data_IF_452440719407
#
_entry.id   IF_452440719407
#
_cell.length_a   1.000
_cell.length_b   1.000
_cell.length_c   1.000
_cell.angle_alpha   90.00
_cell.angle_beta   90.00
_cell.angle_gamma   90.00
#
_symmetry.space_group_name_H-M   'P 1'
#
loop_
_entity.id
_entity.type
_entity.pdbx_description
1 polymer ?
#
# COMPACT_ATOMS: atom_id res chain seq x y z
N UNK A 1 4.81 -3.62 10.58
CA UNK A 1 6.36 -4.20 11.01
C UNK A 1 7.29 -3.52 12.34
N UNK A 2 7.31 -1.65 11.90
CA UNK A 2 8.40 -0.91 12.42
C UNK A 2 7.81 -0.19 13.31
N UNK A 3 8.57 -0.11 14.75
CA UNK A 3 7.70 0.97 15.61
C UNK A 3 8.24 1.93 15.35
N UNK A 4 8.75 2.69 14.12
CA UNK A 4 9.33 4.24 14.00
C UNK A 4 7.74 4.65 12.99
N UNK A 5 6.94 3.92 13.03
CA UNK A 5 5.51 4.56 12.02
C UNK A 5 4.39 4.49 13.14
N UNK A 6 3.66 5.79 13.42
CA UNK A 6 2.49 6.14 14.22
C UNK A 6 1.46 5.61 13.33
N UNK A 7 0.71 5.12 14.36
CA UNK A 7 -0.53 4.76 13.88
C UNK A 7 -1.72 6.18 13.20
N UNK A 8 -2.05 5.95 11.83
CA UNK A 8 -2.80 6.81 11.81
C UNK A 8 -1.62 7.96 10.86
N UNK A 9 -0.50 7.84 10.96
CA UNK A 9 0.01 7.95 9.05
C UNK A 9 -0.12 7.55 8.21
N UNK A 10 0.34 7.75 6.85
CA UNK A 10 -0.10 7.48 5.69
C UNK A 10 1.27 6.93 5.16
N UNK A 11 1.23 5.90 4.51
CA UNK A 11 2.12 4.90 3.77
C UNK A 11 2.02 4.89 2.39
N UNK A 12 3.03 5.57 1.35
CA UNK A 12 2.81 5.44 0.21
C UNK A 12 3.78 4.11 -0.45
N UNK A 13 3.34 3.28 -1.29
CA UNK A 13 4.36 2.05 -1.92
C UNK A 13 4.52 2.86 -2.66
N UNK A 14 6.15 2.03 -2.55
CA UNK A 14 7.11 2.02 -4.06
C UNK A 14 7.52 0.72 -4.76
N UNK A 15 7.01 -0.16 -3.92
CA UNK A 15 7.25 -1.56 -4.54
C UNK A 15 6.66 -2.75 -3.28
N UNK A 16 6.46 -3.92 -3.74
CA UNK A 16 5.70 -5.23 -2.97
C UNK A 16 5.79 -6.88 -2.90
N UNK A 17 6.37 -7.14 -1.95
CA UNK A 17 6.39 -8.85 -1.77
C UNK A 17 4.70 -9.35 -1.61
N UNK A 18 4.66 -10.02 -2.92
CA UNK A 18 3.30 -10.78 -3.43
C UNK A 18 3.35 -11.86 -2.29
N UNK A 19 2.20 -12.40 -1.03
CA UNK A 19 2.62 -13.75 -0.93
C UNK A 19 1.45 -14.60 -1.17
N UNK A 20 0.23 -13.80 -1.94
CA UNK A 20 -1.04 -14.37 -2.17
C UNK A 20 -1.49 -14.84 -3.77
N UNK A 21 -0.15 -14.48 -4.50
CA UNK A 21 -0.16 -14.90 -5.84
C UNK A 21 -0.53 -14.25 -6.62
N UNK A 22 -0.31 -14.29 -8.22
CA UNK A 22 -0.66 -13.37 -9.20
C UNK A 22 -2.24 -13.67 -9.91
N UNK A 23 -2.90 -12.74 -9.80
CA UNK A 23 -4.22 -12.70 -10.49
C UNK A 23 -3.93 -12.81 -12.32
N UNK A 24 -2.89 -12.56 -12.47
CA UNK A 24 -2.68 -12.22 -14.47
C UNK A 24 -2.96 -13.90 -14.68
N UNK A 25 -2.46 -14.69 -14.20
CA UNK A 25 -2.80 -16.56 -14.37
C UNK A 25 -3.72 -16.31 -15.65
N UNK A 26 -4.89 -15.44 -15.13
CA UNK A 26 -6.22 -16.33 -15.21
C UNK A 26 -6.94 -14.87 -16.21
N UNK A 27 -6.04 -14.00 -16.77
CA UNK A 27 -6.51 -13.11 -17.87
C UNK A 27 -6.48 -13.27 -19.09
N UNK A 28 -7.67 -13.27 -19.73
CA UNK A 28 -8.13 -13.83 -21.26
C UNK A 28 -8.36 -12.43 -21.99
N UNK A 29 -7.92 -11.44 -22.27
CA UNK A 29 -8.21 -10.40 -22.19
C UNK A 29 -7.34 -9.88 -23.75
N UNK A 30 -6.54 -10.26 -23.86
CA UNK A 30 -5.98 -10.65 -25.06
C UNK A 30 -5.04 -12.06 -25.53
N UNK A 31 -4.99 -12.23 -26.57
CA UNK A 31 -3.88 -13.41 -27.16
C UNK A 31 -2.57 -13.05 -26.35
N UNK A 32 -2.57 -13.74 -25.52
CA UNK A 32 -1.40 -14.38 -24.41
C UNK A 32 -1.44 -13.84 -23.25
N UNK A 33 -0.60 -14.18 -22.07
CA UNK A 33 -0.44 -13.57 -20.58
C UNK A 33 0.29 -12.51 -21.21
N UNK A 34 -0.15 -10.94 -20.49
CA UNK A 34 0.82 -9.87 -20.62
C UNK A 34 1.24 -9.48 -19.05
N UNK A 35 2.27 -10.15 -19.18
CA UNK A 35 3.31 -9.62 -17.73
C UNK A 35 3.75 -8.11 -18.12
N UNK A 36 3.42 -7.43 -17.04
CA UNK A 36 3.88 -6.07 -16.52
C UNK A 36 5.28 -6.25 -16.33
N UNK A 37 5.62 -5.18 -16.86
CA UNK A 37 7.07 -4.55 -16.32
C UNK A 37 7.43 -4.12 -14.54
N UNK A 38 7.23 -5.19 -14.08
CA UNK A 38 7.53 -5.46 -12.80
C UNK A 38 8.37 -3.84 -11.84
N UNK A 39 9.30 -3.38 -12.64
CA UNK A 39 9.80 -2.20 -12.03
C UNK A 39 9.15 -1.15 -12.06
N UNK A 40 8.00 -0.85 -12.60
CA UNK A 40 7.08 0.21 -12.65
C UNK A 40 6.24 0.19 -12.50
N UNK A 41 5.43 -1.26 -11.48
CA UNK A 41 3.81 -1.01 -10.93
C UNK A 41 3.30 -0.07 -10.18
N UNK A 42 4.23 0.95 -9.48
CA UNK A 42 4.32 2.45 -8.72
C UNK A 42 4.82 2.93 -9.47
N UNK A 43 3.23 4.42 -10.22
CA UNK A 43 3.78 5.41 -10.72
C UNK A 43 4.74 6.54 -10.00
N UNK A 44 6.34 6.62 -9.90
CA UNK A 44 6.76 7.57 -9.36
C UNK A 44 6.25 9.02 -9.15
N UNK A 45 5.35 9.51 -10.34
CA UNK A 45 4.68 10.68 -10.81
C UNK A 45 3.82 10.82 -9.74
N UNK A 46 2.90 9.86 -9.50
CA UNK A 46 2.03 9.89 -8.62
C UNK A 46 2.11 9.70 -7.11
N UNK A 47 3.39 8.99 -7.47
CA UNK A 47 4.04 9.09 -5.66
C UNK A 47 4.25 10.52 -4.86
N UNK A 48 5.24 11.22 -5.67
CA UNK A 48 5.88 12.21 -5.61
C UNK A 48 4.69 13.45 -5.39
N UNK A 49 3.46 13.46 -5.92
CA UNK A 49 2.59 14.33 -6.07
C UNK A 49 1.91 13.98 -4.65
N UNK A 50 1.47 13.03 -4.46
CA UNK A 50 1.02 12.68 -3.19
C UNK A 50 2.21 12.79 -1.85
N UNK A 51 3.24 12.33 -1.86
CA UNK A 51 4.16 13.10 -0.71
C UNK A 51 4.11 14.56 -0.81
N UNK A 52 4.17 15.13 -1.26
CA UNK A 52 4.00 16.94 -1.95
C UNK A 52 3.12 17.44 -1.34
N UNK A 53 1.58 17.00 -1.91
CA UNK A 53 -0.02 17.13 -1.05
C UNK A 53 0.29 16.77 0.46
N UNK A 54 0.93 15.93 0.87
CA UNK A 54 0.65 15.25 2.42
C UNK A 54 1.55 16.38 3.10
N UNK A 55 2.52 16.78 2.53
CA UNK A 55 3.99 17.91 3.04
C UNK A 55 3.36 18.90 3.65
N UNK A 56 2.37 19.69 2.34
CA UNK A 56 1.88 20.84 2.19
C UNK A 56 0.50 20.44 3.57
N UNK A 57 0.14 20.03 3.94
CA UNK A 57 -0.51 19.70 4.71
C UNK A 57 -0.66 19.52 5.99
N UNK A 58 0.73 19.28 6.27
CA UNK A 58 1.76 18.74 7.38
C UNK A 58 0.90 17.08 7.82
N UNK A 59 0.60 16.66 7.00
CA UNK A 59 -0.12 14.71 7.17
C UNK A 59 1.51 14.49 7.01
N UNK A 60 1.85 13.33 8.08
CA UNK A 60 2.61 12.15 8.52
C UNK A 60 3.04 11.27 7.11
N UNK A 61 3.86 11.02 5.83
CA UNK A 61 3.71 9.94 5.01
C UNK A 61 4.91 9.70 5.43
N UNK A 62 4.85 7.97 4.63
CA UNK A 62 6.17 7.15 4.64
C UNK A 62 5.67 6.29 3.51
N UNK A 63 6.95 6.48 2.37
CA UNK A 63 7.31 5.74 1.79
C UNK A 63 7.75 4.35 2.18
N UNK A 64 7.94 3.64 1.39
CA UNK A 64 8.45 1.89 1.70
C UNK A 64 7.50 0.68 0.74
N UNK A 65 8.22 -0.38 1.12
CA UNK A 65 7.84 -1.65 0.69
C UNK A 65 6.95 -2.50 1.14
N UNK A 66 5.84 -2.76 0.81
CA UNK A 66 4.52 -3.18 1.32
C UNK A 66 4.84 -5.13 0.73
N UNK A 67 4.33 -5.87 1.69
CA UNK A 67 4.41 -7.42 2.11
C UNK A 67 2.62 -7.38 2.18
N UNK A 68 2.17 -8.06 0.88
CA UNK A 68 0.56 -8.53 1.00
C UNK A 68 0.61 -9.80 1.49
N UNK A 69 0.19 -10.15 2.72
CA UNK A 69 0.03 -11.53 3.71
C UNK A 69 -1.36 -11.73 2.46
N UNK A 70 -1.87 -13.33 2.40
CA UNK A 70 -3.23 -14.13 2.43
C UNK A 70 -3.92 -14.10 3.37
N UNK A 71 -3.78 -13.72 4.96
CA UNK A 71 -4.81 -13.82 5.93
C UNK A 71 -6.04 -14.94 5.82
N UNK A 72 -6.60 -14.40 7.19
CA UNK A 72 -6.95 -13.47 7.89
C UNK A 72 -6.02 -13.60 8.87
N UNK A 73 -4.84 -14.50 9.05
CA UNK A 73 -4.26 -14.73 10.29
C UNK A 73 -3.30 -12.88 9.83
N UNK A 74 -2.43 -12.54 10.66
CA UNK A 74 -0.89 -11.51 11.16
C UNK A 74 -0.27 -12.41 11.72
N UNK A 75 0.95 -12.46 10.81
CA UNK A 75 2.12 -12.76 10.76
C UNK A 75 2.88 -13.51 12.00
N UNK A 76 3.28 -14.48 12.31
CA UNK A 76 3.78 -14.85 13.44
C UNK A 76 5.55 -14.49 13.73
N UNK A 77 5.91 -14.68 14.73
CA UNK A 77 6.85 -13.89 14.95
C UNK A 77 8.32 -14.54 14.42
N UNK A 78 7.80 -15.29 13.77
CA UNK A 78 9.41 -16.18 13.18
C UNK A 78 9.11 -15.09 11.03
N UNK A 79 8.15 -15.38 11.28
CA UNK A 79 7.22 -15.14 9.18
C UNK A 79 7.81 -13.46 9.62
N UNK A 80 7.80 -12.81 10.63
CA UNK A 80 8.07 -11.10 11.11
C UNK A 80 9.42 -11.38 10.77
N UNK A 81 10.24 -11.92 11.92
CA UNK A 81 11.68 -11.86 11.63
C UNK A 81 12.28 -12.24 10.28
N UNK A 82 11.01 -13.24 9.91
CA UNK A 82 11.76 -13.22 7.85
C UNK A 82 11.63 -11.93 7.18
N UNK A 83 10.54 -11.16 6.95
CA UNK A 83 10.12 -10.65 6.38
C UNK A 83 10.75 -8.72 6.71
N UNK A 84 10.36 -8.87 7.90
CA UNK A 84 11.31 -7.07 8.48
C UNK A 84 11.92 -6.70 7.93
N UNK A 85 12.85 -7.46 7.75
CA UNK A 85 14.39 -7.24 6.76
C UNK A 85 14.11 -5.98 5.42
N UNK A 86 12.86 -6.92 4.73
CA UNK A 86 12.79 -6.55 3.50
C UNK A 86 10.84 -5.59 3.18
N UNK A 87 10.71 -5.81 4.03
CA UNK A 87 9.42 -4.25 4.05
C UNK A 87 8.94 -3.60 5.04
N UNK A 88 8.24 -2.43 4.35
CA UNK A 88 8.02 -1.21 5.36
C UNK A 88 6.64 -1.76 6.12
N UNK A 89 5.65 -2.30 5.42
CA UNK A 89 4.61 -2.12 5.96
C UNK A 89 3.94 -3.45 5.55
N UNK A 90 3.01 -3.98 5.87
CA UNK A 90 2.31 -5.30 5.94
C UNK A 90 0.74 -5.19 5.38
N UNK A 91 -0.30 -5.68 4.87
CA UNK A 91 -1.54 -5.58 4.43
C UNK A 91 -1.88 -7.30 3.71
N UNK A 92 -3.65 -7.18 3.49
CA UNK A 92 -3.83 -8.45 3.06
C UNK A 92 -4.34 -8.26 1.74
N UNK A 93 -4.31 -6.94 0.37
CA UNK A 93 -4.77 -6.67 -0.52
C UNK A 93 -3.85 -5.28 -0.74
N UNK A 94 -3.95 -5.39 -2.00
CA UNK A 94 -3.34 -3.80 -3.08
C UNK A 94 -2.33 -4.59 -4.08
N UNK A 95 -1.58 -5.35 -3.66
CA UNK A 95 -0.32 -5.76 -4.85
C UNK A 95 -1.33 -6.50 -5.71
N UNK A 96 -2.18 -7.13 -5.57
CA UNK A 96 -3.20 -7.81 -6.57
C UNK A 96 -3.81 -6.88 -7.71
N UNK A 97 -4.19 -6.08 -7.19
CA UNK A 97 -4.75 -4.67 -7.69
C UNK A 97 -3.64 -3.79 -8.78
N UNK A 98 -2.70 -3.73 -8.08
CA UNK A 98 -1.78 -2.76 -8.29
C UNK A 98 -1.23 -3.36 -9.49
N UNK A 99 -0.52 -4.68 -9.36
CA UNK A 99 -0.44 -5.61 -10.44
C UNK A 99 -1.29 -5.54 -11.75
N UNK A 100 -2.41 -6.20 -11.33
CA UNK A 100 -3.64 -5.74 -12.56
C UNK A 100 -3.67 -4.62 -13.60
N UNK A 101 -3.79 -3.38 -12.53
CA UNK A 101 -3.71 -1.84 -12.77
C UNK A 101 -2.71 -0.93 -13.92
N UNK A 102 -1.84 -2.22 -13.70
CA UNK A 102 -0.42 -2.31 -14.51
C UNK A 102 -0.04 -2.68 -15.93
N UNK A 103 -0.85 -4.22 -15.61
CA UNK A 103 -0.79 -5.05 -16.75
C UNK A 103 -2.19 -4.20 -18.15
N UNK A 104 -3.32 -3.20 -17.24
CA UNK A 104 -3.99 -2.46 -18.27
C UNK A 104 -3.31 -1.46 -18.53
N UNK A 105 -2.10 -1.42 -18.37
CA UNK A 105 -1.42 0.15 -18.71
C UNK A 105 -1.64 1.11 -18.04
N UNK A 106 -1.94 1.09 -17.03
CA UNK A 106 -2.96 2.33 -16.04
C UNK A 106 -1.70 2.74 -15.43
N UNK A 107 -1.39 3.75 -14.49
CA UNK A 107 -0.51 4.30 -13.71
C UNK A 107 -1.19 4.34 -12.37
N UNK A 108 -0.31 3.62 -11.19
CA UNK A 108 -0.79 2.89 -10.39
C UNK A 108 -0.37 3.77 -8.84
N UNK A 109 -1.49 4.40 -8.20
CA UNK A 109 -0.76 4.33 -6.84
C UNK A 109 -0.92 3.70 -5.64
N UNK A 110 -0.47 3.13 -4.51
CA UNK A 110 -1.24 2.68 -3.41
C UNK A 110 -0.78 3.33 -2.61
N UNK A 111 -2.23 3.68 -1.72
CA UNK A 111 -1.46 4.68 -0.22
C UNK A 111 -2.17 3.59 0.60
N UNK A 112 -1.76 3.53 2.10
CA UNK A 112 -2.59 3.01 3.13
C UNK A 112 -2.24 3.52 4.02
N UNK A 113 -3.17 3.72 5.30
CA UNK A 113 -3.30 4.23 6.44
C UNK A 113 -2.93 3.31 7.40
N UNK A 114 -1.84 3.19 8.43
CA UNK A 114 -0.98 2.53 9.08
C UNK A 114 -2.39 2.60 10.42
N UNK A 115 -2.66 1.61 10.50
CA UNK A 115 -4.24 1.18 11.61
C UNK A 115 -3.13 0.44 13.23
N UNK A 116 -2.21 0.04 12.41
CA UNK A 116 -1.21 -0.67 13.90
C UNK A 116 0.13 -1.20 13.40
N UNK A 117 1.17 -0.74 14.42
CA UNK A 117 2.81 -0.88 14.54
C UNK A 117 3.45 -2.07 15.24
N UNK A 118 2.41 -3.03 15.76
CA UNK A 118 2.67 -4.09 16.63
C UNK A 118 1.68 -5.24 16.45
N UNK A 119 2.03 -6.54 17.24
CA UNK A 119 1.93 -7.71 17.23
C UNK A 119 0.32 -6.74 18.34
N UNK A 120 -0.88 -6.91 18.16
CA UNK A 120 -1.70 -6.07 19.47
C UNK A 120 -1.72 -6.74 20.33
N UNK A 121 -1.57 -7.08 21.62
CA UNK A 121 -1.98 -8.00 22.79
C UNK A 121 -3.53 -7.70 23.04
N UNK A 122 -3.96 -6.27 22.26
CA UNK A 122 -5.79 -6.26 22.02
C UNK A 122 -5.96 -5.65 20.67
N UNK A 123 -7.19 -6.64 20.72
CA UNK A 123 -7.69 -5.88 18.82
C UNK A 123 -8.05 -4.29 18.98
N UNK A 124 -7.50 -3.63 18.33
CA UNK A 124 -7.02 -2.39 18.04
C UNK A 124 -8.77 -2.31 17.03
N UNK A 125 -9.25 -1.78 17.56
CA UNK A 125 -10.78 -1.12 16.59
C UNK A 125 -10.35 -0.14 15.64
N UNK A 126 -10.19 -0.84 14.66
CA UNK A 126 -9.27 -0.42 13.04
C UNK A 126 -10.59 0.65 12.80
N UNK A 127 -11.81 0.41 12.95
CA UNK A 127 -12.87 1.15 12.43
C UNK A 127 -12.76 2.69 13.04
N UNK A 128 -12.67 2.72 14.51
CA UNK A 128 -11.94 3.30 15.00
C UNK A 128 -11.11 4.40 14.41
N UNK A 129 -9.71 3.69 14.29
CA UNK A 129 -8.68 4.09 13.77
C UNK A 129 -9.09 4.89 12.39
N UNK A 130 -9.84 4.04 11.38
CA UNK A 130 -9.89 4.63 10.03
C UNK A 130 -10.90 6.09 9.99
N UNK A 131 -12.15 6.00 11.17
CA UNK A 131 -12.97 7.41 11.39
C UNK A 131 -12.33 8.52 11.96
N UNK A 132 -10.97 8.40 12.59
CA UNK A 132 -10.33 9.41 13.26
C UNK A 132 -9.31 9.77 12.08
N UNK A 133 -8.57 9.20 11.56
CA UNK A 133 -7.47 9.38 10.29
C UNK A 133 -8.34 9.49 8.96
N UNK A 134 -9.03 9.15 8.23
CA UNK A 134 -9.75 9.32 6.74
C UNK A 134 -9.62 10.54 6.55
N UNK A 135 -9.67 11.42 6.71
CA UNK A 135 -9.78 13.36 6.44
C UNK A 135 -8.21 13.49 6.05
N UNK A 136 -7.09 12.70 6.45
CA UNK A 136 -5.63 12.87 6.09
C UNK A 136 -5.56 12.40 4.65
N UNK A 137 -6.03 10.93 4.50
CA UNK A 137 -6.45 10.46 2.88
C UNK A 137 -7.18 10.96 2.15
N UNK A 138 -8.29 11.17 2.30
CA UNK A 138 -9.08 12.01 1.80
C UNK A 138 -8.70 13.32 1.13
N UNK A 139 -7.58 14.47 2.23
CA UNK A 139 -7.20 15.39 1.59
C UNK A 139 -5.85 15.18 0.41
N UNK A 140 -5.33 14.15 0.77
CA UNK A 140 -4.21 13.65 0.07
C UNK A 140 -4.61 13.01 -1.78
N UNK A 141 -5.58 12.57 -1.48
CA UNK A 141 -6.16 12.35 -2.84
C UNK A 141 -7.33 13.11 -3.37
N UNK A 142 -7.74 14.01 -2.79
CA UNK A 142 -8.41 15.78 -3.76
C UNK A 142 -7.86 16.11 -4.03
N UNK A 143 -6.77 16.52 -3.87
CA UNK A 143 -5.57 17.13 -3.65
C UNK A 143 -4.81 16.68 -5.21
N UNK A 144 -4.40 15.48 -5.22
CA UNK A 144 -3.57 14.93 -6.44
C UNK A 144 -4.80 14.77 -7.72
N UNK A 145 -6.37 14.42 -7.48
CA UNK A 145 -7.09 14.76 -8.60
C UNK A 145 -7.25 15.59 -9.09
N UNK A 146 -7.60 16.46 -8.39
CA UNK A 146 -7.33 18.23 -8.56
C UNK A 146 -6.37 18.96 -9.31
N UNK A 147 -4.74 18.10 -9.10
CA UNK A 147 -3.84 18.26 -9.73
C UNK A 147 -3.09 17.62 -11.29
N UNK A 148 -4.50 16.43 -11.21
CA UNK A 148 -4.55 15.74 -12.49
C UNK A 148 -5.72 16.11 -13.57
N UNK A 149 -6.70 16.83 -12.96
CA UNK A 149 -7.41 17.71 -14.17
C UNK A 149 -7.07 18.84 -14.85
#
# INVERSE_FOLDING_TARGET
FHKKYNIGDLAVIKDHIDQIGNPLLYWRGKPGIQVPNSKDIYSEKLRDMVKESAHANKISIHEGVFLTIKGPTINTPAERALYSPHCDFVGMSGSAEATFGRALGLQVLLIGLITDNEIPNEILDVRTIIKQHRSKLKTCIENLVNQLS
#
